data_IF_263262063798
#
_entry.id   IF_263262063798
#
_cell.length_a   1.000
_cell.length_b   1.000
_cell.length_c   1.000
_cell.angle_alpha   90.00
_cell.angle_beta   90.00
_cell.angle_gamma   90.00
#
_symmetry.space_group_name_H-M   'P 1'
#
loop_
_entity.id
_entity.type
_entity.pdbx_description
1 polymer ?
#
# COMPACT_ATOMS: atom_id res chain seq x y z
N UNK A 1 -23.67 -0.93 53.29
CA UNK A 1 -22.59 -0.33 52.95
C UNK A 1 -21.80 -0.82 50.67
N UNK A 2 -22.86 -0.26 50.17
CA UNK A 2 -22.16 -0.24 48.56
C UNK A 2 -22.56 0.61 47.59
N UNK A 3 -21.43 2.42 47.98
CA UNK A 3 -21.52 2.56 46.75
C UNK A 3 -20.50 2.34 45.63
N UNK A 4 -20.87 1.29 44.50
CA UNK A 4 -19.99 1.82 43.46
C UNK A 4 -19.78 3.50 42.39
N UNK A 5 -18.73 3.73 42.55
CA UNK A 5 -18.28 5.04 42.48
C UNK A 5 -18.24 4.85 40.55
N UNK A 6 -19.54 5.27 40.06
CA UNK A 6 -20.24 5.32 38.80
C UNK A 6 -18.96 6.06 38.10
N UNK A 7 -17.98 5.55 37.28
CA UNK A 7 -17.11 5.68 36.02
C UNK A 7 -17.81 6.77 35.51
N UNK A 8 -16.79 7.81 35.79
CA UNK A 8 -17.41 9.11 34.60
C UNK A 8 -17.12 9.21 33.58
N UNK A 9 -17.82 8.73 32.73
CA UNK A 9 -18.05 8.84 31.30
C UNK A 9 -18.52 10.40 31.37
N UNK A 10 -17.30 11.18 31.00
CA UNK A 10 -17.34 12.55 30.41
C UNK A 10 -18.05 12.90 29.33
N UNK A 11 -18.79 13.17 29.26
CA UNK A 11 -20.20 13.37 27.81
C UNK A 11 -19.17 13.57 26.99
N UNK A 12 -19.14 13.70 25.65
CA UNK A 12 -18.31 14.35 24.76
C UNK A 12 -19.35 15.49 25.06
N UNK A 13 -19.22 16.93 24.79
CA UNK A 13 -20.00 18.51 24.62
C UNK A 13 -20.24 18.47 23.09
N UNK A 14 -21.78 18.91 23.02
CA UNK A 14 -22.23 18.58 21.28
C UNK A 14 -21.99 19.77 20.15
N UNK A 15 -20.76 19.78 20.58
CA UNK A 15 -19.95 20.60 19.70
C UNK A 15 -19.08 19.98 18.91
N UNK A 16 -18.49 19.00 20.12
CA UNK A 16 -17.13 17.89 19.30
C UNK A 16 -18.16 16.51 19.13
N UNK A 17 -19.64 16.35 19.51
CA UNK A 17 -20.05 15.46 19.19
C UNK A 17 -19.96 15.32 17.35
N UNK A 18 -20.05 16.46 16.56
CA UNK A 18 -19.75 16.22 15.06
C UNK A 18 -18.33 15.92 14.60
N UNK A 19 -16.94 16.47 15.98
CA UNK A 19 -15.56 16.04 15.43
C UNK A 19 -15.51 14.43 15.45
N UNK A 20 -16.66 14.08 17.11
CA UNK A 20 -16.39 12.60 17.09
C UNK A 20 -16.82 11.25 16.37
N UNK A 21 -17.94 12.29 15.82
CA UNK A 21 -18.88 11.39 15.07
C UNK A 21 -18.23 11.02 13.39
N UNK A 22 -17.60 12.37 13.02
CA UNK A 22 -16.98 12.51 11.69
C UNK A 22 -15.54 11.54 11.97
N UNK A 23 -14.87 11.32 13.30
CA UNK A 23 -13.93 10.51 13.31
C UNK A 23 -14.54 9.09 13.31
N UNK A 24 -14.95 8.87 13.84
CA UNK A 24 -16.20 7.13 14.01
C UNK A 24 -16.45 6.55 12.75
N UNK A 25 -17.11 7.50 11.66
CA UNK A 25 -17.44 7.55 10.31
C UNK A 25 -16.49 6.98 9.65
N UNK A 26 -15.32 8.00 9.56
CA UNK A 26 -14.09 7.89 9.07
C UNK A 26 -13.55 6.44 9.69
N UNK A 27 -13.85 5.81 10.83
CA UNK A 27 -12.80 5.05 11.04
C UNK A 27 -13.33 3.83 10.89
N UNK A 28 -14.83 3.43 10.80
CA UNK A 28 -15.70 2.59 10.25
C UNK A 28 -15.42 2.30 8.88
N UNK A 29 -15.77 3.52 8.16
CA UNK A 29 -15.12 3.42 6.76
C UNK A 29 -13.66 2.93 6.18
N UNK A 30 -12.48 3.18 6.65
CA UNK A 30 -11.63 2.69 6.93
C UNK A 30 -10.67 1.15 7.20
N UNK A 31 -11.49 1.26 8.31
CA UNK A 31 -12.05 -0.59 8.96
C UNK A 31 -12.41 -1.50 7.42
N UNK A 32 -13.32 -1.36 6.95
CA UNK A 32 -14.18 -1.63 5.72
C UNK A 32 -13.18 -1.52 4.60
N UNK A 33 -12.18 -0.42 4.54
CA UNK A 33 -11.14 -0.39 3.30
C UNK A 33 -10.11 -1.20 3.73
N UNK A 34 -9.48 -1.37 5.02
CA UNK A 34 -8.40 -2.37 5.29
C UNK A 34 -8.48 -3.82 5.25
N UNK A 35 -10.09 -4.10 5.18
CA UNK A 35 -10.63 -5.67 4.85
C UNK A 35 -10.72 -5.98 3.66
N UNK A 36 -10.74 -4.83 2.43
CA UNK A 36 -10.59 -5.14 1.33
C UNK A 36 -9.11 -6.22 0.76
N UNK A 37 -9.41 -6.97 0.09
CA UNK A 37 -8.15 -7.73 0.07
C UNK A 37 -7.08 -6.88 -1.64
N UNK A 38 -6.10 -6.22 -0.74
CA UNK A 38 -5.50 -5.51 -2.53
C UNK A 38 -5.56 -6.12 -3.65
N UNK A 39 -6.19 -5.71 -4.62
CA UNK A 39 -6.16 -6.30 -5.60
C UNK A 39 -4.80 -5.45 -6.15
N UNK A 40 -4.02 -6.17 -6.61
CA UNK A 40 -2.72 -5.67 -7.18
C UNK A 40 -3.25 -5.18 -9.03
N UNK A 41 -2.66 -4.34 -9.12
CA UNK A 41 -2.89 -3.90 -10.62
C UNK A 41 -2.05 -4.87 -11.64
N UNK A 42 -2.56 -4.87 -12.80
CA UNK A 42 -2.12 -5.73 -13.57
C UNK A 42 -0.68 -5.38 -14.34
N UNK A 43 0.36 -6.33 -14.93
CA UNK A 43 1.48 -6.42 -15.41
C UNK A 43 1.49 -4.91 -16.25
N UNK A 44 0.75 -4.49 -17.07
CA UNK A 44 0.89 -3.31 -17.65
C UNK A 44 0.71 -2.21 -17.14
N UNK A 45 0.02 -1.97 -16.26
CA UNK A 45 -0.07 -0.75 -15.09
C UNK A 45 0.70 -0.56 -13.99
N UNK A 46 1.41 -1.64 -13.87
CA UNK A 46 2.33 -1.63 -12.82
C UNK A 46 3.66 -1.47 -13.44
N UNK A 47 4.00 -2.03 -14.70
CA UNK A 47 5.10 -2.01 -15.07
C UNK A 47 5.21 -0.25 -15.62
N UNK A 48 3.83 0.21 -15.85
CA UNK A 48 3.91 1.52 -17.12
C UNK A 48 4.80 2.66 -15.22
N UNK A 49 4.16 1.81 -14.28
CA UNK A 49 4.52 2.82 -12.91
C UNK A 49 5.70 2.99 -12.44
N UNK A 50 6.44 1.72 -12.50
CA UNK A 50 7.57 0.76 -12.57
C UNK A 50 8.63 2.47 -13.22
N UNK A 51 8.47 2.66 -14.54
CA UNK A 51 9.02 3.59 -15.24
C UNK A 51 8.76 4.39 -15.33
N UNK A 52 7.54 5.26 -14.85
CA UNK A 52 7.61 6.37 -14.75
C UNK A 52 8.45 7.09 -13.35
N UNK A 53 8.74 6.28 -12.35
CA UNK A 53 9.63 6.46 -11.37
C UNK A 53 10.78 6.27 -11.26
N UNK A 54 11.41 5.50 -12.56
CA UNK A 54 12.73 5.66 -13.53
C UNK A 54 13.66 5.36 -12.46
N UNK A 55 13.45 4.74 -11.17
CA UNK A 55 14.66 4.99 -10.13
C UNK A 55 15.66 3.61 -9.81
N UNK A 56 14.63 2.24 -10.32
CA UNK A 56 14.97 1.24 -10.65
C UNK A 56 15.65 0.59 -11.54
N UNK A 57 17.32 0.44 -12.07
CA UNK A 57 17.31 -0.27 -13.07
C UNK A 57 17.90 -1.65 -12.59
N UNK A 58 17.85 -2.54 -11.82
CA UNK A 58 18.22 -3.62 -11.11
C UNK A 58 17.44 -4.38 -10.03
N UNK A 59 17.04 -5.77 -10.37
CA UNK A 59 16.02 -6.56 -8.82
C UNK A 59 16.52 -6.28 -8.43
N UNK A 60 18.23 -5.84 -7.73
CA UNK A 60 18.57 -6.01 -6.53
C UNK A 60 18.05 -4.52 -5.59
N UNK A 61 18.21 -3.49 -6.42
CA UNK A 61 17.83 -1.85 -6.24
C UNK A 61 16.45 -1.98 -5.86
N UNK A 62 15.38 -3.42 -6.42
CA UNK A 62 14.14 -3.04 -6.32
C UNK A 62 14.23 -4.19 -4.92
N UNK A 63 14.59 -4.92 -4.58
CA UNK A 63 14.64 -5.78 -3.34
C UNK A 63 15.17 -4.50 -2.34
N UNK A 64 16.44 -3.80 -1.97
CA UNK A 64 16.91 -3.03 -1.39
C UNK A 64 16.01 -2.19 -0.89
N UNK A 65 14.82 -1.41 -1.90
CA UNK A 65 14.00 -0.41 -1.93
C UNK A 65 13.07 -0.93 -1.05
N UNK A 66 12.33 -2.27 -1.18
CA UNK A 66 11.50 -3.24 -0.77
C UNK A 66 11.99 -3.56 0.94
N UNK A 67 13.03 -3.79 1.04
CA UNK A 67 14.02 -4.16 2.33
C UNK A 67 13.85 -3.27 3.42
N UNK A 68 14.19 -1.63 2.64
CA UNK A 68 14.33 -0.45 3.91
C UNK A 68 12.59 0.25 4.11
N UNK A 69 11.37 -0.47 3.45
CA UNK A 69 10.00 -0.71 4.13
C UNK A 69 9.28 0.71 3.22
N UNK A 70 9.86 1.26 1.96
CA UNK A 70 9.89 2.99 0.96
C UNK A 70 8.56 1.82 0.48
N UNK A 71 7.48 1.00 1.09
CA UNK A 71 6.64 0.07 -0.09
C UNK A 71 5.50 1.65 -0.07
N UNK A 72 5.40 2.60 -1.14
CA UNK A 72 4.55 3.54 -1.38
C UNK A 72 3.10 3.65 -1.97
N UNK A 73 3.46 2.37 -3.04
CA UNK A 73 2.27 1.56 -3.50
C UNK A 73 1.75 0.45 -3.06
N UNK A 74 -0.07 0.66 -2.47
CA UNK A 74 -0.02 -0.84 -1.84
C UNK A 74 -0.98 -1.59 -3.19
N UNK A 75 -0.91 -1.05 -4.29
CA UNK A 75 -1.35 -1.64 -5.60
C UNK A 75 -0.28 -2.73 -6.36
N UNK A 76 1.26 -2.13 -5.98
CA UNK A 76 2.14 -3.13 -5.98
C UNK A 76 2.94 -4.34 -5.82
N UNK A 77 2.76 -5.19 -6.07
CA UNK A 77 3.30 -6.19 -5.18
C UNK A 77 4.17 -6.47 -4.71
N UNK A 78 5.07 -6.71 -3.67
CA UNK A 78 6.40 -6.59 -3.12
C UNK A 78 8.10 -7.59 -4.35
N UNK A 79 7.17 -8.29 -4.18
CA UNK A 79 7.73 -9.42 -5.07
C UNK A 79 6.71 -9.67 -6.52
N UNK A 80 7.04 -8.99 -7.72
CA UNK A 80 6.38 -9.12 -8.81
C UNK A 80 6.44 -10.10 -9.50
N UNK A 81 7.59 -10.89 -9.75
CA UNK A 81 8.33 -12.20 -9.80
C UNK A 81 6.74 -13.10 -9.82
N UNK A 82 6.91 -13.47 -8.52
CA UNK A 82 5.77 -15.03 -7.99
C UNK A 82 4.75 -14.06 -8.27
N UNK A 83 3.78 -12.92 -7.94
CA UNK A 83 2.68 -12.47 -8.34
C UNK A 83 2.09 -12.88 -9.56
N UNK A 84 3.50 -12.16 -10.71
CA UNK A 84 3.09 -12.68 -12.24
C UNK A 84 3.06 -13.50 -12.62
N UNK A 85 4.16 -14.42 -11.82
CA UNK A 85 4.32 -15.67 -12.45
C UNK A 85 3.37 -16.69 -12.28
N UNK A 86 2.36 -16.51 -11.06
CA UNK A 86 1.08 -17.40 -10.82
C UNK A 86 -0.08 -16.99 -11.88
N UNK A 87 -0.08 -15.74 -12.42
CA UNK A 87 -0.78 -15.13 -13.44
C UNK A 87 -0.82 -15.61 -14.79
N UNK A 88 0.60 -15.81 -15.27
CA UNK A 88 1.27 -16.33 -16.12
C UNK A 88 1.16 -14.69 -16.99
N UNK A 89 1.53 -13.80 -16.36
CA UNK A 89 1.68 -12.19 -17.09
C UNK A 89 3.23 -11.71 -17.26
N UNK A 90 3.92 -12.45 -16.31
CA UNK A 90 5.51 -12.05 -16.43
C UNK A 90 6.43 -12.30 -17.59
N UNK A 91 6.67 -11.36 -17.50
CA UNK A 91 7.98 -11.14 -19.31
C UNK A 91 9.24 -11.57 -18.39
N UNK A 92 9.72 -10.57 -17.81
CA UNK A 92 11.48 -10.07 -17.52
C UNK A 92 11.35 -9.07 -16.18
N UNK A 93 12.41 -9.23 -15.60
CA UNK A 93 13.03 -7.98 -15.13
C UNK A 93 13.10 -6.76 -15.85
N UNK A 94 14.07 -7.14 -16.70
CA UNK A 94 14.33 -5.85 -17.71
C UNK A 94 13.02 -5.52 -18.20
N UNK A 95 12.43 -5.76 -18.76
CA UNK A 95 10.41 -5.44 -19.18
C UNK A 95 9.92 -4.70 -17.84
N UNK A 96 10.18 -5.39 -17.14
CA UNK A 96 9.13 -4.73 -16.07
C UNK A 96 9.76 -3.49 -15.29
N UNK A 97 11.09 -3.37 -15.37
CA UNK A 97 12.14 -2.21 -15.08
C UNK A 97 11.73 -1.10 -15.93
N UNK A 98 11.69 -0.99 -17.42
CA UNK A 98 12.20 -0.87 -18.64
C UNK A 98 13.49 -0.35 -19.04
N UNK A 99 14.36 -1.64 -18.85
CA UNK A 99 15.99 -1.59 -18.62
C UNK A 99 16.10 -2.24 -20.23
N UNK A 100 15.51 -0.95 -21.14
CA UNK A 100 16.72 -1.52 -22.23
C UNK A 100 18.38 -1.48 -22.10
N UNK A 101 18.76 -2.32 -22.87
CA UNK A 101 20.29 -2.98 -22.77
C UNK A 101 20.98 -1.43 -22.96
N UNK A 102 20.73 -0.07 -23.52
CA UNK A 102 21.09 1.35 -23.57
C UNK A 102 21.16 2.31 -22.01
N UNK A 103 20.44 1.72 -21.32
CA UNK A 103 20.68 2.27 -19.88
C UNK A 103 21.46 1.49 -19.01
N UNK A 104 21.81 0.41 -19.12
CA UNK A 104 22.61 -0.39 -18.25
C UNK A 104 24.12 -0.03 -17.98
N UNK A 105 24.50 0.58 -18.88
CA UNK A 105 26.11 1.04 -19.22
C UNK A 105 26.59 2.46 -19.10
N UNK A 106 26.04 3.22 -17.99
CA UNK A 106 26.07 4.20 -17.90
C UNK A 106 26.26 4.93 -16.49
#
# INVERSE_FOLDING_TARGET
EAQGEGEAAFPVPPELEWRVFRARLTDQWLTGVKRRRARFLRYSDCREWVIAMGQWHTKQEWVDWIERGEKRNPYIPSDPEGYFTQTGDWQSWEDFLGVDDAQAAG
#
